data_IF_469142499006
#
_entry.id   IF_469142499006
#
_cell.length_a   1.000
_cell.length_b   1.000
_cell.length_c   1.000
_cell.angle_alpha   90.00
_cell.angle_beta   90.00
_cell.angle_gamma   90.00
#
_symmetry.space_group_name_H-M   'P 1'
#
loop_
_entity.id
_entity.type
_entity.pdbx_description
1 polymer ?
#
# COMPACT_ATOMS: atom_id res chain seq x y z
N UNK A 1 43.21 53.64 1.15
CA UNK A 1 42.48 53.70 -0.11
C UNK A 1 42.25 52.29 -0.95
N UNK A 2 43.76 51.90 -1.04
CA UNK A 2 43.89 50.76 -2.05
C UNK A 2 43.49 49.00 -1.23
N UNK A 3 43.78 49.10 -0.31
CA UNK A 3 43.71 48.09 0.27
C UNK A 3 41.86 47.32 0.89
N UNK A 4 41.11 48.80 1.04
CA UNK A 4 39.92 48.77 1.25
C UNK A 4 39.50 48.60 -0.15
N UNK A 5 39.64 49.09 -1.43
CA UNK A 5 39.29 48.50 -2.43
C UNK A 5 39.32 47.33 -3.21
N UNK A 6 40.53 47.18 -2.46
CA UNK A 6 41.00 45.50 -2.69
C UNK A 6 40.18 43.99 -2.04
N UNK A 7 40.12 44.74 -0.21
CA UNK A 7 38.68 43.86 0.00
C UNK A 7 37.55 43.84 -0.80
N UNK A 8 37.18 45.17 -1.11
CA UNK A 8 35.48 44.87 -1.76
C UNK A 8 35.82 44.27 -2.70
N UNK A 9 36.64 44.54 -3.64
CA UNK A 9 36.84 43.64 -5.01
C UNK A 9 36.97 41.90 -4.65
N UNK A 10 37.93 41.41 -3.73
CA UNK A 10 37.72 40.36 -3.53
C UNK A 10 36.39 39.79 -2.58
N UNK A 11 35.60 40.24 -2.07
CA UNK A 11 34.31 40.34 -1.52
C UNK A 11 32.92 39.84 -2.31
N UNK A 12 32.99 40.82 -3.46
CA UNK A 12 32.15 40.76 -4.38
C UNK A 12 32.27 40.38 -5.82
N UNK A 13 33.93 39.92 -6.51
CA UNK A 13 34.13 39.10 -7.15
C UNK A 13 34.35 37.76 -7.11
N UNK A 14 35.25 37.20 -5.89
CA UNK A 14 36.37 36.08 -5.49
C UNK A 14 35.01 35.50 -5.22
N UNK A 15 34.57 36.36 -3.96
CA UNK A 15 33.87 35.12 -3.18
C UNK A 15 32.63 34.70 -3.99
N UNK A 16 31.79 33.31 -3.98
CA UNK A 16 30.91 32.48 -4.18
C UNK A 16 29.76 33.35 -3.35
N UNK A 17 29.11 34.30 -4.27
CA UNK A 17 27.65 34.52 -2.86
C UNK A 17 26.38 33.91 -3.74
N UNK A 18 25.35 33.75 -3.69
CA UNK A 18 24.43 33.66 -3.94
C UNK A 18 23.40 34.33 -3.61
N UNK A 19 22.17 34.71 -4.57
CA UNK A 19 20.84 35.04 -4.14
C UNK A 19 19.98 34.05 -4.33
N UNK A 20 19.62 33.29 -4.56
CA UNK A 20 18.90 32.30 -4.83
C UNK A 20 19.36 30.66 -4.33
N UNK A 21 19.22 30.59 -2.78
CA UNK A 21 18.94 29.51 -1.61
C UNK A 21 17.77 29.29 -1.75
N UNK A 22 16.81 28.53 -2.02
CA UNK A 22 16.07 27.62 -2.21
C UNK A 22 16.01 26.22 -1.01
N UNK A 23 15.05 26.08 -0.06
CA UNK A 23 14.83 25.04 0.96
C UNK A 23 14.13 23.73 0.28
N UNK A 24 14.50 23.33 -0.20
CA UNK A 24 13.46 21.95 -0.59
C UNK A 24 13.42 20.69 0.38
N UNK A 25 12.42 19.98 0.06
CA UNK A 25 12.56 18.77 0.93
C UNK A 25 11.76 17.58 -0.65
N UNK A 26 11.97 16.17 0.21
CA UNK A 26 11.41 15.28 -0.91
C UNK A 26 9.84 15.35 -0.49
N UNK A 27 9.17 15.23 -1.29
CA UNK A 27 7.40 15.29 -1.15
C UNK A 27 7.20 13.92 -1.68
N UNK A 28 6.10 13.04 -0.93
CA UNK A 28 5.56 11.75 -1.08
C UNK A 28 4.24 11.87 -1.79
N UNK A 29 3.70 11.83 -2.66
CA UNK A 29 2.22 12.25 -3.30
C UNK A 29 1.53 10.79 -2.42
N UNK A 30 0.35 10.94 -1.76
CA UNK A 30 -0.66 10.02 -1.42
C UNK A 30 -1.17 9.26 -1.84
N UNK A 31 -1.47 8.35 -2.62
CA UNK A 31 -2.09 7.90 -3.43
C UNK A 31 -2.81 6.47 -3.14
N UNK A 32 -4.21 6.02 -2.84
CA UNK A 32 -4.47 5.12 -2.39
C UNK A 32 -4.49 3.99 -3.67
N UNK A 33 -4.39 2.70 -2.76
CA UNK A 33 -4.53 1.39 -3.82
C UNK A 33 -5.47 1.10 -3.67
N UNK A 34 -6.89 1.39 -3.46
CA UNK A 34 -8.09 0.43 -3.56
C UNK A 34 -8.88 1.83 -3.87
N UNK A 35 -10.33 1.70 -4.44
CA UNK A 35 -10.66 2.64 -4.96
C UNK A 35 -12.02 2.31 -4.01
N UNK A 36 -12.76 3.88 -3.34
CA UNK A 36 -14.19 3.78 -3.20
C UNK A 36 -14.72 5.15 -2.03
N UNK A 37 -15.65 5.02 -1.16
CA UNK A 37 -16.10 6.19 -0.61
C UNK A 37 -15.35 6.53 0.76
N UNK A 38 -14.51 7.67 0.74
CA UNK A 38 -13.77 8.13 1.81
C UNK A 38 -15.00 8.38 3.02
N UNK A 39 -14.60 7.56 4.07
CA UNK A 39 -15.32 7.81 5.53
C UNK A 39 -14.78 8.49 6.62
N UNK A 40 -13.43 8.62 6.47
CA UNK A 40 -12.66 9.33 7.36
C UNK A 40 -11.84 9.87 6.91
N UNK A 41 -11.03 11.52 6.93
CA UNK A 41 -10.03 11.76 7.16
C UNK A 41 -9.59 12.27 8.52
N UNK A 42 -8.63 12.17 9.00
CA UNK A 42 -8.73 12.55 10.46
C UNK A 42 -7.55 13.24 10.68
N UNK A 43 -6.63 13.41 9.64
CA UNK A 43 -6.05 14.73 9.50
C UNK A 43 -6.19 15.93 8.87
N UNK A 44 -5.44 17.47 9.07
CA UNK A 44 -5.88 18.35 8.53
C UNK A 44 -4.39 18.97 7.07
N UNK A 45 -4.67 19.21 6.62
CA UNK A 45 -3.65 20.46 6.17
C UNK A 45 -2.45 21.15 6.38
N UNK A 46 -1.18 21.08 6.76
CA UNK A 46 -0.22 21.13 7.76
C UNK A 46 0.16 20.75 8.98
N UNK A 47 -0.76 19.52 8.68
CA UNK A 47 -0.34 18.62 10.47
C UNK A 47 0.87 17.92 10.33
N UNK A 48 1.41 18.00 11.19
CA UNK A 48 2.38 16.98 11.37
C UNK A 48 1.89 15.66 11.39
N UNK A 49 2.39 14.54 11.08
CA UNK A 49 2.14 13.00 11.05
C UNK A 49 3.42 12.30 11.59
N UNK A 50 3.46 11.50 12.00
CA UNK A 50 4.33 9.97 12.03
C UNK A 50 4.15 9.13 11.16
N UNK A 51 5.12 8.16 10.90
CA UNK A 51 4.99 6.77 10.55
C UNK A 51 4.06 6.27 11.01
N UNK A 52 3.20 5.56 9.87
CA UNK A 52 2.03 4.48 10.76
C UNK A 52 1.15 5.65 11.03
N UNK A 53 0.98 6.65 11.04
CA UNK A 53 -0.15 6.92 11.38
C UNK A 53 -1.52 6.98 10.26
N UNK A 54 -2.73 6.81 10.54
CA UNK A 54 -4.16 7.21 9.35
C UNK A 54 -3.89 8.16 9.17
N UNK A 55 -3.79 8.78 7.45
CA UNK A 55 -4.34 9.26 6.71
C UNK A 55 -5.82 9.64 6.33
N UNK A 56 -5.95 8.98 5.66
CA UNK A 56 -7.94 8.42 5.43
C UNK A 56 -8.18 6.96 5.24
N UNK A 57 -9.82 7.07 5.48
CA UNK A 57 -9.83 5.62 5.58
C UNK A 57 -11.10 5.14 4.54
N UNK A 58 -11.34 4.42 3.39
CA UNK A 58 -11.82 4.08 2.20
C UNK A 58 -13.14 2.86 2.71
N UNK A 59 -14.29 3.14 2.87
CA UNK A 59 -15.22 2.21 3.20
C UNK A 59 -15.35 0.86 3.70
N UNK A 60 -13.97 0.63 4.87
CA UNK A 60 -13.80 -0.19 5.56
C UNK A 60 -14.79 -1.20 5.42
N UNK A 61 -15.95 -1.31 5.82
CA UNK A 61 -17.29 -2.45 5.93
C UNK A 61 -17.42 -3.07 4.82
N UNK A 62 -17.08 -2.21 3.59
CA UNK A 62 -17.46 -3.33 2.03
C UNK A 62 -16.16 -4.22 1.73
N UNK A 63 -14.92 -3.40 2.40
CA UNK A 63 -13.89 -4.71 2.75
C UNK A 63 -13.90 -5.12 3.18
N UNK A 64 -14.30 -5.50 4.79
CA UNK A 64 -14.44 -6.03 5.63
C UNK A 64 -15.72 -7.46 4.98
N UNK A 65 -16.67 -7.31 4.50
CA UNK A 65 -17.66 -8.41 4.58
C UNK A 65 -17.15 -8.69 3.15
N UNK A 66 -16.59 -8.20 2.10
CA UNK A 66 -15.46 -9.24 0.95
C UNK A 66 -14.59 -10.38 1.71
N UNK A 67 -13.64 -9.90 2.51
CA UNK A 67 -13.16 -10.69 3.38
C UNK A 67 -13.68 -11.56 3.85
N UNK A 68 -14.95 -11.62 4.60
CA UNK A 68 -15.55 -12.18 5.63
C UNK A 68 -16.34 -13.83 4.49
N UNK A 69 -16.75 -13.00 3.65
CA UNK A 69 -17.02 -13.94 2.20
C UNK A 69 -16.18 -14.89 1.59
N UNK A 70 -14.99 -14.07 1.62
CA UNK A 70 -13.53 -14.69 1.12
C UNK A 70 -13.05 -15.65 1.81
N UNK A 71 -13.16 -15.56 3.65
CA UNK A 71 -12.62 -16.92 4.38
C UNK A 71 -14.04 -17.95 4.74
N UNK A 72 -15.55 -17.31 4.15
CA UNK A 72 -16.27 -18.60 4.33
C UNK A 72 -16.33 -19.58 3.06
N UNK A 73 -16.05 -18.89 1.99
CA UNK A 73 -15.30 -19.67 0.93
C UNK A 73 -14.43 -20.62 0.89
N UNK A 74 -13.31 -20.05 2.01
CA UNK A 74 -11.97 -21.32 2.43
C UNK A 74 -12.37 -22.55 3.09
N UNK A 75 -13.10 -21.99 4.23
CA UNK A 75 -13.82 -23.00 5.02
C UNK A 75 -14.71 -23.73 4.66
N UNK A 76 -15.39 -23.67 3.30
CA UNK A 76 -16.39 -24.58 2.70
C UNK A 76 -15.37 -25.26 1.99
N UNK A 77 -13.99 -24.92 1.11
CA UNK A 77 -13.78 -25.85 0.16
C UNK A 77 -12.52 -26.93 1.31
N UNK A 78 -12.38 -26.10 2.77
CA UNK A 78 -11.43 -26.97 3.26
C UNK A 78 -12.29 -28.32 3.71
N UNK A 79 -13.68 -27.89 3.90
CA UNK A 79 -14.36 -28.90 4.71
C UNK A 79 -14.68 -30.10 3.42
N UNK A 80 -15.04 -29.62 2.17
CA UNK A 80 -15.19 -30.15 0.57
C UNK A 80 -13.56 -31.23 0.29
N UNK A 81 -12.56 -30.62 1.04
CA UNK A 81 -10.95 -31.30 0.67
C UNK A 81 -11.07 -32.38 1.53
N UNK A 82 -11.28 -32.17 3.07
CA UNK A 82 -11.66 -32.97 3.86
C UNK A 82 -12.93 -34.40 3.67
N UNK A 83 -13.62 -34.32 3.30
CA UNK A 83 -14.50 -35.30 2.70
C UNK A 83 -13.77 -35.94 1.45
N UNK A 84 -13.04 -35.22 0.32
CA UNK A 84 -12.50 -36.38 -0.55
C UNK A 84 -11.45 -36.93 -0.45
N UNK A 85 -10.54 -36.20 0.71
CA UNK A 85 -9.73 -36.94 1.10
C UNK A 85 -9.89 -38.18 2.12
N UNK A 86 -10.90 -38.44 2.84
CA UNK A 86 -11.64 -39.43 3.26
C UNK A 86 -12.05 -40.48 2.74
N UNK A 87 -12.88 -40.11 1.16
CA UNK A 87 -12.86 -40.82 0.33
C UNK A 87 -11.96 -41.89 -0.62
N UNK A 88 -11.30 -41.30 -0.93
CA UNK A 88 -9.53 -41.18 -1.36
C UNK A 88 -8.97 -42.18 -0.63
N UNK A 89 -8.71 -41.89 0.83
CA UNK A 89 -8.70 -43.02 1.61
C UNK A 89 -8.93 -44.02 1.89
N UNK A 90 -10.44 -44.09 1.74
CA UNK A 90 -10.77 -45.52 1.75
C UNK A 90 -11.14 -46.08 0.79
N UNK A 91 -11.12 -45.59 -0.13
CA UNK A 91 -11.12 -46.64 -1.15
C UNK A 91 -9.75 -47.12 -1.83
N UNK A 92 -8.76 -46.51 -1.26
CA UNK A 92 -7.27 -47.08 -1.53
C UNK A 92 -7.13 -48.25 -0.86
N UNK A 93 -7.85 -47.90 0.73
CA UNK A 93 -7.43 -49.08 1.78
C UNK A 93 -8.36 -49.73 1.57
N UNK A 94 -9.61 -50.66 0.94
CA UNK A 94 -10.22 -51.43 0.03
C UNK A 94 -9.78 -52.22 -0.85
N UNK A 95 -9.06 -51.54 -1.57
CA UNK A 95 -7.96 -52.46 -2.65
C UNK A 95 -8.85 -52.89 -3.75
N UNK A 96 -7.93 -54.11 -3.80
CA UNK A 96 -8.95 -55.19 -4.73
C UNK A 96 -10.33 -55.26 -5.07
N UNK A 97 -11.23 -54.77 -3.84
CA UNK A 97 -12.39 -54.65 -3.77
C UNK A 97 -12.88 -53.12 -4.32
N UNK A 98 -12.41 -52.33 -4.99
CA UNK A 98 -12.89 -51.71 -5.54
C UNK A 98 -12.83 -51.66 -7.05
N UNK A 99 -13.08 -51.06 -7.79
CA UNK A 99 -13.15 -50.72 -9.25
C UNK A 99 -12.10 -49.67 -9.71
N UNK A 100 -10.88 -50.07 -10.38
CA UNK A 100 -9.90 -49.06 -10.34
C UNK A 100 -10.35 -47.79 -11.08
N UNK A 101 -11.27 -47.90 -11.67
CA UNK A 101 -11.76 -46.36 -12.19
C UNK A 101 -12.38 -45.60 -10.70
N UNK A 102 -13.18 -46.10 -10.05
CA UNK A 102 -13.62 -45.83 -8.84
C UNK A 102 -12.52 -45.08 -7.87
N UNK A 103 -11.18 -45.47 -7.87
CA UNK A 103 -10.25 -45.38 -7.14
C UNK A 103 -9.69 -44.08 -7.77
N UNK A 104 -9.23 -43.82 -9.27
CA UNK A 104 -9.20 -42.94 -9.88
C UNK A 104 -9.73 -41.99 -10.05
N UNK A 105 -11.32 -42.08 -10.09
CA UNK A 105 -12.22 -40.82 -9.26
C UNK A 105 -11.76 -40.24 -8.20
N UNK A 106 -11.52 -40.87 -7.29
CA UNK A 106 -11.76 -40.63 -5.97
C UNK A 106 -10.43 -39.90 -5.87
N UNK A 107 -9.03 -40.14 -6.23
CA UNK A 107 -8.05 -38.94 -6.42
C UNK A 107 -8.34 -37.80 -7.26
N UNK A 108 -8.39 -38.03 -8.49
CA UNK A 108 -9.09 -36.80 -9.22
C UNK A 108 -10.10 -35.44 -8.70
N UNK A 109 -10.73 -36.46 -7.92
CA UNK A 109 -12.00 -35.35 -6.52
C UNK A 109 -10.85 -34.81 -5.66
N UNK A 110 -10.21 -35.92 -5.34
CA UNK A 110 -9.43 -34.79 -4.24
C UNK A 110 -8.22 -33.45 -4.56
N UNK A 111 -8.20 -33.92 -5.99
CA UNK A 111 -6.76 -32.47 -6.65
C UNK A 111 -7.91 -31.52 -6.69
N UNK A 112 -9.04 -31.98 -7.99
CA UNK A 112 -9.91 -30.85 -7.82
C UNK A 112 -10.32 -30.17 -6.75
N UNK A 113 -10.65 -31.00 -5.39
CA UNK A 113 -10.73 -29.45 -4.17
C UNK A 113 -9.65 -29.34 -3.61
N UNK A 114 -8.42 -29.70 -4.11
CA UNK A 114 -6.96 -29.01 -3.54
C UNK A 114 -6.99 -27.72 -4.33
N UNK A 115 -7.13 -28.14 -5.33
CA UNK A 115 -7.42 -26.98 -6.25
C UNK A 115 -7.93 -25.54 -5.87
N UNK A 116 -9.48 -26.18 -6.05
CA UNK A 116 -10.32 -25.26 -5.34
C UNK A 116 -10.10 -24.58 -3.78
N UNK A 117 -9.46 -25.24 -3.11
CA UNK A 117 -9.10 -24.81 -2.04
C UNK A 117 -8.25 -23.57 -2.32
N UNK A 118 -7.06 -24.04 -3.05
CA UNK A 118 -5.91 -23.21 -3.11
C UNK A 118 -6.38 -21.64 -3.53
N UNK A 119 -7.35 -22.04 -4.69
CA UNK A 119 -7.75 -20.42 -5.67
C UNK A 119 -9.12 -19.80 -4.82
N UNK A 120 -9.37 -20.21 -3.41
CA UNK A 120 -10.27 -19.66 -2.42
C UNK A 120 -9.41 -18.99 -1.38
N UNK A 121 -8.37 -19.59 -1.20
CA UNK A 121 -7.19 -18.94 -0.41
C UNK A 121 -6.69 -17.92 -0.95
N UNK A 122 -6.22 -17.53 -1.99
CA UNK A 122 -5.76 -16.42 -3.33
C UNK A 122 -6.82 -15.82 -3.32
N UNK A 123 -7.86 -15.87 -3.01
CA UNK A 123 -9.29 -14.84 -2.81
C UNK A 123 -9.38 -14.36 -1.42
N UNK A 124 -8.87 -14.73 -0.80
CA UNK A 124 -8.98 -14.57 1.01
C UNK A 124 -7.86 -13.64 0.93
N UNK A 125 -6.93 -13.86 0.28
CA UNK A 125 -5.23 -13.14 0.58
C UNK A 125 -5.33 -12.27 -0.65
N UNK A 126 -6.28 -11.61 -1.03
CA UNK A 126 -6.61 -10.72 -1.85
C UNK A 126 -7.46 -9.90 -0.95
N UNK A 127 -8.88 -10.38 -0.47
CA UNK A 127 -9.31 -9.66 0.10
C UNK A 127 -9.17 -8.75 1.38
N UNK A 128 -7.61 -9.57 2.13
CA UNK A 128 -7.49 -9.11 3.17
C UNK A 128 -6.68 -8.21 2.65
N UNK A 129 -5.93 -7.77 1.68
CA UNK A 129 -4.86 -7.10 1.31
C UNK A 129 -5.69 -5.87 1.23
N UNK A 130 -6.90 -6.04 0.28
CA UNK A 130 -7.85 -4.61 0.01
C UNK A 130 -8.31 -3.98 1.21
N UNK A 131 -8.53 -5.05 2.40
CA UNK A 131 -8.73 -4.63 3.34
C UNK A 131 -7.71 -3.85 4.48
N UNK A 132 -6.80 -4.14 4.10
CA UNK A 132 -5.30 -3.54 5.04
C UNK A 132 -5.51 -2.01 4.13
N UNK A 133 -5.18 -2.07 2.71
CA UNK A 133 -5.03 -1.12 1.82
C UNK A 133 -6.22 0.07 2.02
N UNK A 134 -7.55 -0.57 2.21
CA UNK A 134 -8.95 0.70 2.69
C UNK A 134 -8.36 1.92 3.80
N UNK A 135 -7.42 1.37 4.66
CA UNK A 135 -6.53 2.46 5.93
C UNK A 135 -5.22 2.96 4.67
N UNK A 136 -5.09 4.15 4.60
CA UNK A 136 -4.02 4.60 3.87
C UNK A 136 -3.46 5.32 5.47
N UNK A 137 -2.10 4.72 5.15
CA UNK A 137 -1.05 5.44 6.39
C UNK A 137 0.25 6.09 5.95
N UNK A 138 0.66 7.00 6.99
CA UNK A 138 1.73 7.70 6.43
C UNK A 138 3.07 6.65 6.55
N UNK A 139 3.99 6.88 5.81
CA UNK A 139 5.07 6.36 5.30
C UNK A 139 5.81 6.97 5.75
N UNK A 140 6.40 7.92 5.85
CA UNK A 140 7.15 8.55 6.36
C UNK A 140 7.13 9.53 7.69
N UNK A 141 7.79 10.33 8.62
CA UNK A 141 7.61 10.99 9.77
C UNK A 141 7.35 12.71 8.95
N UNK A 142 6.45 13.07 8.59
CA UNK A 142 6.44 14.54 7.69
C UNK A 142 5.22 15.31 8.01
N UNK A 143 4.56 16.54 7.31
CA UNK A 143 3.84 17.34 6.95
C UNK A 143 2.77 17.36 6.09
N UNK A 144 1.59 16.77 6.23
CA UNK A 144 0.67 16.84 5.31
C UNK A 144 0.39 18.16 4.59
N UNK A 145 0.24 18.29 3.29
CA UNK A 145 -0.34 19.37 2.23
C UNK A 145 -1.21 19.13 0.95
N UNK A 146 -1.64 19.63 0.57
CA UNK A 146 -2.53 19.90 -0.18
C UNK A 146 -3.30 18.73 -0.43
N UNK A 147 -4.25 18.78 0.85
CA UNK A 147 -4.87 17.83 1.62
C UNK A 147 -6.38 18.47 0.20
N UNK A 148 -6.83 17.83 -0.68
CA UNK A 148 -8.11 17.56 -1.72
C UNK A 148 -8.89 16.51 -1.57
N UNK A 149 -8.69 15.80 -0.39
CA UNK A 149 -9.79 14.76 0.43
C UNK A 149 -10.58 14.94 1.79
N UNK A 150 -11.87 14.72 1.43
CA UNK A 150 -12.94 14.87 2.50
C UNK A 150 -13.56 13.67 3.06
N UNK A 151 -14.26 13.21 4.09
CA UNK A 151 -15.18 12.56 3.79
C UNK A 151 -16.52 12.74 2.98
N UNK A 152 -17.11 11.88 2.82
CA UNK A 152 -18.14 11.22 1.82
C UNK A 152 -17.32 11.73 -0.12
N UNK A 153 -16.24 12.34 -0.12
CA UNK A 153 -15.87 11.81 -1.39
C UNK A 153 -15.40 10.94 -2.19
N UNK A 154 -15.05 10.24 -3.30
CA UNK A 154 -14.55 9.14 -3.74
C UNK A 154 -13.30 9.25 -4.19
N UNK A 155 -12.53 8.46 -3.32
CA UNK A 155 -10.90 8.40 -3.40
C UNK A 155 -10.64 6.89 -4.98
N UNK A 156 -10.12 7.64 -6.05
CA UNK A 156 -9.73 6.31 -7.05
C UNK A 156 -8.31 5.72 -7.06
N UNK A 157 -8.02 4.54 -7.01
CA UNK A 157 -6.94 4.16 -6.88
C UNK A 157 -5.42 4.62 -7.88
N UNK A 158 -4.57 4.87 -7.38
CA UNK A 158 -3.04 5.82 -8.45
C UNK A 158 -3.71 7.10 -8.39
N UNK A 159 -4.38 7.61 -7.35
CA UNK A 159 -4.83 9.39 -8.15
C UNK A 159 -4.38 9.75 -6.31
N UNK A 160 -2.81 10.78 -6.60
CA UNK A 160 -2.94 11.25 -5.58
C UNK A 160 -3.65 12.46 -5.17
N UNK A 161 -3.84 12.85 -3.84
CA UNK A 161 -5.31 13.26 -3.03
C UNK A 161 -4.36 13.68 -1.92
N UNK A 162 -3.37 13.83 -1.48
CA UNK A 162 -2.46 14.50 -0.66
C UNK A 162 -0.85 14.35 -1.38
N UNK A 163 -0.36 15.65 -0.13
CA UNK A 163 1.20 15.41 -0.24
C UNK A 163 1.99 14.91 1.24
N UNK A 164 2.83 14.39 1.36
CA UNK A 164 3.92 13.98 2.47
C UNK A 164 4.86 14.78 2.35
N UNK A 165 4.98 15.64 3.11
CA UNK A 165 6.56 16.42 2.89
C UNK A 165 7.58 15.70 4.27
N UNK A 166 8.50 15.17 3.91
CA UNK A 166 9.26 14.35 4.56
C UNK A 166 10.06 15.21 5.73
N UNK A 167 9.74 15.14 7.04
CA UNK A 167 10.14 15.98 7.48
C UNK A 167 11.79 15.99 7.94
N UNK A 168 12.68 14.96 7.45
CA UNK A 168 14.06 14.77 7.58
C UNK A 168 14.71 15.31 6.62
N UNK A 169 14.10 15.27 5.50
CA UNK A 169 15.12 15.64 3.64
C UNK A 169 15.09 16.80 3.73
N UNK A 170 14.82 17.72 4.74
CA UNK A 170 15.11 19.42 4.01
C UNK A 170 16.63 19.79 3.76
N UNK A 171 16.74 20.18 2.51
CA UNK A 171 18.02 20.66 1.90
C UNK A 171 17.76 21.99 1.63
N UNK A 172 19.22 22.58 1.12
CA UNK A 172 19.26 24.26 0.60
C UNK A 172 20.26 24.00 -0.79
N UNK A 173 19.23 24.39 -2.37
CA UNK A 173 19.77 24.21 -3.16
C UNK A 173 20.33 25.87 -3.51
N UNK A 174 21.81 25.74 -3.50
CA UNK A 174 22.03 27.11 -3.51
C UNK A 174 22.58 27.26 -5.52
N UNK A 175 21.68 28.36 -5.99
CA UNK A 175 22.46 28.52 -7.54
C UNK A 175 23.79 29.84 -7.54
N UNK A 176 25.10 29.10 -7.69
CA UNK A 176 26.16 30.08 -7.63
C UNK A 176 26.49 30.52 -9.11
N UNK A 177 26.80 31.94 -9.32
CA UNK A 177 27.01 31.89 -10.90
C UNK A 177 28.29 32.11 -10.99
N UNK A 178 28.83 31.40 -12.21
CA UNK A 178 29.63 30.81 -12.66
C UNK A 178 31.02 31.88 -12.81
N UNK A 179 31.83 32.38 -12.05
CA UNK A 179 32.94 33.20 -12.00
C UNK A 179 33.69 33.19 -12.95
N UNK A 180 33.45 34.14 -14.50
CA UNK A 180 34.22 34.03 -15.36
C UNK A 180 35.90 33.98 -15.39
#
# INVERSE_FOLDING_TARGET
>A
AVYAGWQLWVHYEVEPWTRDGRVKAYVVQVAPDVSGLVTAVPVHDNQDVKAGDVLFEIDRARFQLAYDQAQASVRSQQVAREQALRDAKRNRSLGQLVAAEALEQSQTKLQQTEAALAQAEVQLNTARLNLERSRVLAVTDGRVTNLDLRAGSYASAGRGVMALVDASSFYVEGYFEETK
#
